data_IF_679718740630
#
_entry.id   IF_679718740630
#
_cell.length_a   1.000
_cell.length_b   1.000
_cell.length_c   1.000
_cell.angle_alpha   90.00
_cell.angle_beta   90.00
_cell.angle_gamma   90.00
#
_symmetry.space_group_name_H-M   'P 1'
#
loop_
_entity.id
_entity.type
_entity.pdbx_description
1 polymer ?
#
# COMPACT_ATOMS: atom_id res chain seq x y z
N UNK A 1 1.21 -1.73 13.45
CA UNK A 1 -0.07 -2.11 12.92
C UNK A 1 -1.07 -1.16 13.79
N UNK A 2 -0.78 -1.11 15.12
CA UNK A 2 -2.19 -0.79 15.87
C UNK A 2 -2.03 1.24 15.36
N UNK A 3 -2.03 1.71 14.84
CA UNK A 3 -1.02 3.06 14.44
C UNK A 3 -2.83 3.32 13.06
N UNK A 4 -2.34 2.24 12.74
CA UNK A 4 -3.32 2.40 11.55
C UNK A 4 -4.88 1.50 11.54
N UNK A 5 -5.78 1.49 12.47
CA UNK A 5 -7.18 1.14 12.90
C UNK A 5 -7.81 2.66 12.87
N UNK A 6 -7.23 3.80 13.44
CA UNK A 6 -7.64 4.83 13.05
C UNK A 6 -8.04 5.62 11.43
N UNK A 7 -7.33 5.04 10.30
CA UNK A 7 -7.29 4.95 9.10
C UNK A 7 -8.12 4.81 8.41
N UNK A 8 -9.26 3.36 9.55
CA UNK A 8 -10.84 3.04 9.09
C UNK A 8 -11.87 3.68 10.19
N UNK A 9 -11.35 4.79 10.82
CA UNK A 9 -12.33 5.24 11.68
C UNK A 9 -12.27 5.00 13.24
N UNK A 10 -11.34 4.46 13.66
CA UNK A 10 -11.31 4.24 15.20
C UNK A 10 -10.45 5.10 15.84
N UNK A 11 -10.19 6.39 15.30
CA UNK A 11 -9.44 7.42 16.00
C UNK A 11 -9.11 7.81 17.41
N UNK A 12 -10.20 7.08 18.05
CA UNK A 12 -10.65 7.47 19.32
C UNK A 12 -10.65 6.35 20.48
N UNK A 13 -9.83 5.31 19.41
CA UNK A 13 -9.62 3.50 20.11
C UNK A 13 -7.91 3.50 20.67
N UNK A 14 -7.56 3.99 21.41
CA UNK A 14 -6.12 4.06 21.80
C UNK A 14 -5.71 3.35 22.84
N UNK A 15 -6.68 3.01 23.16
CA UNK A 15 -6.36 2.26 24.81
C UNK A 15 -6.08 0.76 24.31
N UNK A 16 -5.45 -0.33 25.27
CA UNK A 16 -5.18 -1.52 25.19
C UNK A 16 -6.51 -2.23 25.50
N UNK A 17 -7.75 -1.51 26.33
CA UNK A 17 -8.87 -2.26 26.62
C UNK A 17 -9.22 -1.75 25.69
N UNK A 18 -9.51 -0.67 24.95
CA UNK A 18 -10.51 -0.74 23.53
C UNK A 18 -10.23 -1.68 22.23
N UNK A 19 -9.33 -1.70 22.66
CA UNK A 19 -8.83 -2.50 21.68
C UNK A 19 -8.62 -4.00 21.72
N UNK A 20 -8.72 -4.66 22.52
CA UNK A 20 -9.17 -5.61 23.45
C UNK A 20 -10.57 -6.37 23.10
N UNK A 21 -11.32 -4.91 23.30
CA UNK A 21 -12.85 -4.82 23.25
C UNK A 21 -12.93 -5.17 21.50
N UNK A 22 -12.76 -4.29 21.02
CA UNK A 22 -12.53 -4.47 19.03
C UNK A 22 -12.23 -5.75 18.44
N UNK A 23 -11.26 -6.44 19.42
CA UNK A 23 -10.87 -7.67 18.76
C UNK A 23 -12.44 -8.50 19.12
N UNK A 24 -12.77 -8.95 20.58
CA UNK A 24 -13.38 -9.36 20.53
C UNK A 24 -14.59 -9.40 19.80
N UNK A 25 -15.39 -8.36 19.67
CA UNK A 25 -16.13 -7.59 18.95
C UNK A 25 -15.87 -8.35 17.18
N UNK A 26 -14.78 -8.46 16.74
CA UNK A 26 -14.84 -8.79 15.31
C UNK A 26 -15.15 -10.35 15.36
N UNK A 27 -14.48 -10.83 16.45
CA UNK A 27 -14.16 -12.42 16.42
C UNK A 27 -15.98 -12.67 16.75
N UNK A 28 -16.36 -12.33 17.79
CA UNK A 28 -18.42 -12.47 17.80
C UNK A 28 -18.70 -12.57 16.65
N UNK A 29 -18.80 -11.38 16.27
CA UNK A 29 -19.46 -10.89 14.84
C UNK A 29 -18.85 -10.88 13.55
N UNK A 30 -18.14 -11.38 13.70
CA UNK A 30 -17.41 -11.73 11.95
C UNK A 30 -18.63 -11.96 11.15
N UNK A 31 -18.35 -11.17 9.85
CA UNK A 31 -18.95 -11.17 8.50
C UNK A 31 -18.53 -12.51 7.54
N UNK A 32 -17.21 -13.35 8.29
CA UNK A 32 -16.68 -13.98 7.16
C UNK A 32 -15.47 -14.62 8.15
N UNK A 33 -15.67 -16.18 8.35
CA UNK A 33 -14.68 -16.28 8.93
C UNK A 33 -13.72 -17.66 7.67
N UNK A 34 -12.39 -17.54 8.10
CA UNK A 34 -11.68 -18.58 6.73
C UNK A 34 -10.63 -19.19 7.97
N UNK A 35 -10.88 -20.86 7.93
CA UNK A 35 -9.93 -21.95 8.32
C UNK A 35 -8.69 -22.30 7.33
N UNK A 36 -7.71 -22.69 7.86
CA UNK A 36 -6.50 -23.47 7.20
C UNK A 36 -6.04 -24.07 8.33
N UNK A 37 -6.09 -25.78 7.61
CA UNK A 37 -5.64 -27.08 8.67
C UNK A 37 -4.17 -27.22 7.93
N UNK A 38 -3.37 -26.42 9.34
CA UNK A 38 -1.90 -26.58 9.02
C UNK A 38 -1.38 -28.31 8.93
N UNK A 39 -0.15 -28.51 8.18
CA UNK A 39 0.53 -30.09 8.02
C UNK A 39 0.82 -30.78 9.38
N UNK A 40 0.68 -29.67 10.46
CA UNK A 40 1.12 -30.14 12.14
C UNK A 40 -0.07 -30.48 12.87
N UNK A 41 -1.66 -30.02 12.20
CA UNK A 41 -2.49 -30.52 12.90
C UNK A 41 -3.25 -29.09 13.27
N UNK A 42 -2.58 -27.60 13.69
CA UNK A 42 -3.01 -26.62 13.90
C UNK A 42 -3.49 -26.04 13.09
N UNK A 43 -5.10 -25.54 13.61
CA UNK A 43 -5.89 -24.71 12.71
C UNK A 43 -6.00 -23.45 12.77
N UNK A 44 -5.57 -22.50 11.80
CA UNK A 44 -5.29 -21.10 11.42
C UNK A 44 -7.03 -20.76 11.26
N UNK A 45 -7.23 -19.85 12.22
CA UNK A 45 -8.01 -19.09 11.85
C UNK A 45 -7.98 -17.65 11.40
N UNK A 46 -8.99 -16.96 10.38
CA UNK A 46 -9.28 -15.75 10.50
C UNK A 46 -10.30 -15.65 10.29
N UNK A 47 -10.80 -14.17 11.10
CA UNK A 47 -11.76 -13.57 11.36
C UNK A 47 -11.76 -12.30 10.61
N UNK A 48 -13.06 -11.83 9.76
CA UNK A 48 -13.33 -10.81 9.40
C UNK A 48 -14.31 -9.95 9.59
N UNK A 49 -14.14 -8.47 9.84
CA UNK A 49 -15.07 -7.88 10.03
C UNK A 49 -15.50 -6.58 9.64
N UNK A 50 -16.49 -6.45 8.76
CA UNK A 50 -16.24 -4.94 7.79
C UNK A 50 -17.09 -3.71 8.85
N UNK A 51 -16.26 -2.59 8.54
CA UNK A 51 -16.98 -1.63 9.50
C UNK A 51 -17.46 -0.28 8.15
N UNK A 52 -17.47 -0.70 7.04
CA UNK A 52 -17.87 0.01 6.42
C UNK A 52 -17.73 -0.07 4.96
N UNK A 53 -18.05 0.31 3.83
CA UNK A 53 -17.59 0.07 2.38
C UNK A 53 -16.44 -0.63 2.20
N UNK A 54 -16.28 -1.69 1.86
CA UNK A 54 -14.63 -2.53 1.44
C UNK A 54 -13.81 -1.74 2.74
N UNK A 55 -14.10 -1.36 4.29
CA UNK A 55 -13.05 -1.39 5.29
C UNK A 55 -13.08 -2.05 6.07
N UNK A 56 -12.45 -2.82 7.23
CA UNK A 56 -12.37 -3.26 8.14
C UNK A 56 -11.60 -3.73 8.53
N UNK A 57 -11.49 -4.87 9.79
CA UNK A 57 -10.47 -5.64 10.98
C UNK A 57 -10.55 -6.85 10.47
N UNK A 58 -9.35 -7.60 10.19
CA UNK A 58 -9.02 -9.09 10.40
C UNK A 58 -8.41 -8.83 11.08
N UNK A 59 -8.86 -10.17 12.33
CA UNK A 59 -7.91 -11.08 13.17
C UNK A 59 -7.84 -12.35 12.74
N UNK A 60 -6.50 -12.35 13.24
CA UNK A 60 -5.74 -14.16 12.80
C UNK A 60 -5.20 -14.84 13.98
N UNK A 61 -5.17 -15.88 14.26
CA UNK A 61 -4.93 -16.49 15.53
C UNK A 61 -5.09 -18.25 14.95
N UNK A 62 -4.55 -18.76 16.08
CA UNK A 62 -4.87 -20.35 15.86
C UNK A 62 -6.02 -21.08 17.30
N UNK A 63 -6.57 -22.02 16.69
CA UNK A 63 -7.36 -23.18 17.43
C UNK A 63 -6.73 -23.79 17.88
N UNK A 64 -6.82 -23.88 19.06
CA UNK A 64 -6.34 -25.48 19.84
C UNK A 64 -7.14 -26.93 19.77
N UNK A 65 -6.39 -27.49 20.10
CA UNK A 65 -7.51 -28.81 19.97
C UNK A 65 -8.37 -29.29 20.96
N UNK A 66 -8.82 -27.97 22.21
CA UNK A 66 -9.88 -27.54 22.69
C UNK A 66 -11.31 -26.95 22.22
N UNK A 67 -10.70 -25.95 21.13
CA UNK A 67 -11.48 -25.12 20.12
C UNK A 67 -11.57 -24.04 20.62
N UNK A 68 -10.28 -23.94 21.81
CA UNK A 68 -10.08 -22.40 21.76
C UNK A 68 -9.22 -21.44 21.11
N UNK A 69 -9.78 -20.22 20.92
CA UNK A 69 -8.94 -19.60 20.03
C UNK A 69 -7.99 -18.33 20.59
N UNK A 70 -6.68 -18.73 20.22
CA UNK A 70 -5.68 -17.69 20.51
C UNK A 70 -5.54 -16.83 19.82
N UNK A 71 -5.90 -15.55 19.71
CA UNK A 71 -5.39 -14.47 19.07
C UNK A 71 -3.80 -14.21 19.02
N UNK A 72 -3.43 -14.38 17.45
CA UNK A 72 -1.77 -14.41 16.91
C UNK A 72 -1.95 -12.85 16.69
N UNK A 73 -2.52 -12.20 15.42
CA UNK A 73 -2.45 -10.81 15.37
C UNK A 73 -3.47 -10.55 14.85
N UNK A 74 -3.69 -8.99 14.61
CA UNK A 74 -5.10 -8.38 13.96
C UNK A 74 -4.40 -7.27 13.45
N UNK A 75 -5.17 -6.84 12.35
CA UNK A 75 -4.67 -5.40 11.21
C UNK A 75 -6.70 -4.98 10.94
N UNK A 76 -6.19 -3.74 10.51
CA UNK A 76 -7.25 -3.09 9.55
C UNK A 76 -7.24 -3.41 7.99
N UNK A 77 -8.00 -3.13 7.00
CA UNK A 77 -7.94 -3.53 6.01
C UNK A 77 -8.99 -2.38 4.96
N UNK A 78 -8.30 -2.39 4.01
CA UNK A 78 -9.29 -2.14 2.55
C UNK A 78 -9.03 -3.31 1.65
N UNK A 79 -10.56 -3.05 1.35
CA UNK A 79 -10.76 -3.72 -0.22
C UNK A 79 -10.55 -3.34 -1.15
N UNK A 80 -9.73 -2.98 -2.18
CA UNK A 80 -9.39 -2.86 -3.57
C UNK A 80 -10.81 -2.55 -4.63
N UNK A 81 -11.16 -1.40 -4.71
CA UNK A 81 -12.00 -1.05 -6.48
C UNK A 81 -11.64 -0.55 -7.63
N UNK A 82 -10.42 -0.59 -7.56
CA UNK A 82 -9.20 -0.20 -8.12
C UNK A 82 -9.20 -1.13 -9.28
N UNK A 83 -10.24 -1.67 -10.07
CA UNK A 83 -9.99 -2.58 -11.52
C UNK A 83 -8.73 -2.06 -12.43
N UNK A 84 -8.44 -0.84 -12.95
CA UNK A 84 -7.66 -0.61 -13.50
C UNK A 84 -5.86 -0.71 -12.97
N UNK A 85 -5.98 -0.86 -11.64
CA UNK A 85 -4.68 -1.02 -10.71
C UNK A 85 -4.07 -1.95 -10.47
N UNK A 86 -4.52 -3.05 -11.21
CA UNK A 86 -3.60 -3.61 -11.33
C UNK A 86 -2.20 -4.70 -11.38
N UNK A 87 -1.30 -4.60 -10.79
CA UNK A 87 0.23 -4.81 -11.18
C UNK A 87 0.34 -6.03 -11.38
N UNK A 88 0.92 -6.57 -12.93
CA UNK A 88 1.12 -8.24 -13.17
C UNK A 88 2.67 -7.94 -12.95
N UNK A 89 3.27 -8.17 -11.97
CA UNK A 89 4.40 -8.31 -11.40
C UNK A 89 4.56 -9.72 -11.28
N UNK A 90 6.07 -10.32 -10.91
CA UNK A 90 7.24 -11.08 -9.91
C UNK A 90 6.70 -11.16 -8.82
N UNK A 91 6.01 -12.06 -7.71
CA UNK A 91 5.89 -11.97 -6.54
C UNK A 91 6.76 -12.72 -5.32
N UNK A 92 7.45 -12.07 -4.79
CA UNK A 92 8.07 -13.06 -3.72
C UNK A 92 7.35 -12.57 -2.45
N UNK A 93 7.11 -13.89 -1.48
CA UNK A 93 6.22 -13.74 -0.91
C UNK A 93 7.06 -14.40 0.44
N UNK A 94 7.40 -13.49 1.49
CA UNK A 94 7.98 -14.05 2.44
C UNK A 94 7.47 -13.54 3.79
N UNK A 95 7.78 -14.65 4.62
CA UNK A 95 6.82 -14.66 5.84
C UNK A 95 8.15 -13.96 7.24
N UNK A 96 7.19 -13.33 7.98
CA UNK A 96 7.99 -12.09 8.91
C UNK A 96 8.39 -13.29 9.93
N UNK A 97 9.76 -13.59 10.52
CA UNK A 97 10.05 -14.19 11.41
C UNK A 97 9.63 -13.62 12.68
N UNK A 98 9.03 -12.67 12.91
CA UNK A 98 8.83 -12.26 14.57
C UNK A 98 6.87 -12.38 14.39
N UNK A 99 6.20 -12.51 13.19
CA UNK A 99 4.96 -12.61 13.27
C UNK A 99 4.39 -13.82 12.22
N UNK A 100 2.90 -13.83 12.07
CA UNK A 100 2.42 -14.48 11.66
C UNK A 100 1.95 -13.85 10.19
N UNK A 101 2.67 -12.97 10.20
CA UNK A 101 2.89 -11.99 9.22
C UNK A 101 3.44 -12.50 7.71
N UNK A 102 2.87 -12.12 6.55
CA UNK A 102 3.44 -12.46 5.43
C UNK A 102 3.67 -11.50 4.55
N UNK A 103 4.82 -11.10 3.73
CA UNK A 103 4.62 -9.70 2.71
C UNK A 103 5.04 -10.33 1.59
N UNK A 104 4.60 -9.15 0.53
CA UNK A 104 4.77 -9.43 -0.81
C UNK A 104 5.90 -8.87 -1.56
N UNK A 105 6.98 -9.07 -1.74
CA UNK A 105 8.03 -8.04 -3.01
C UNK A 105 7.64 -8.39 -4.22
N UNK A 106 7.18 -7.05 -4.62
CA UNK A 106 7.62 -7.11 -6.72
C UNK A 106 8.50 -6.02 -6.58
N UNK A 107 9.51 -6.13 -7.96
CA UNK A 107 10.48 -5.54 -8.55
C UNK A 107 9.26 -4.77 -9.48
N UNK A 108 8.87 -3.60 -9.49
CA UNK A 108 7.96 -2.75 -10.41
C UNK A 108 9.44 -1.48 -10.90
N UNK A 109 9.91 -1.86 -11.95
CA UNK A 109 10.32 -0.51 -12.96
C UNK A 109 10.00 0.71 -12.65
N UNK A 110 8.99 1.14 -12.11
CA UNK A 110 8.80 2.71 -12.24
C UNK A 110 8.89 3.56 -10.74
N UNK A 111 9.20 2.42 -9.69
CA UNK A 111 9.51 3.05 -8.48
C UNK A 111 10.81 3.12 -8.73
N UNK A 112 11.90 1.91 -9.41
CA UNK A 112 13.13 2.14 -9.24
C UNK A 112 13.71 1.40 -7.59
N UNK A 113 12.83 0.72 -6.89
CA UNK A 113 12.98 0.22 -5.68
C UNK A 113 11.85 -1.39 -5.74
N UNK A 114 12.55 -1.98 -4.89
CA UNK A 114 11.31 -3.00 -4.44
C UNK A 114 10.15 -2.90 -3.97
N UNK A 115 9.47 -2.90 -4.15
CA UNK A 115 8.10 -2.67 -3.84
C UNK A 115 7.51 -3.83 -2.39
N UNK A 116 7.46 -3.39 -1.40
CA UNK A 116 7.17 -4.37 -0.15
C UNK A 116 5.91 -4.05 0.13
N UNK A 117 4.87 -4.96 0.46
CA UNK A 117 3.62 -5.07 0.84
C UNK A 117 3.11 -6.08 2.07
N UNK A 118 2.46 -5.74 2.82
CA UNK A 118 1.74 -6.40 3.95
C UNK A 118 0.16 -7.40 3.12
N UNK A 119 0.47 -8.79 3.00
CA UNK A 119 0.08 -9.79 2.82
C UNK A 119 -1.80 -9.42 3.04
N UNK A 120 -2.94 -9.46 2.79
CA UNK A 120 -4.58 -9.39 3.08
C UNK A 120 -4.49 -10.52 2.97
N UNK A 121 -4.53 -11.42 1.82
CA UNK A 121 -5.38 -12.55 1.46
C UNK A 121 -3.99 -14.38 1.89
N UNK A 122 -3.45 -14.09 2.73
CA UNK A 122 -2.51 -15.14 2.43
C UNK A 122 -3.17 -16.77 2.90
N UNK A 123 -4.78 -16.97 2.66
CA UNK A 123 -4.85 -18.43 2.70
C UNK A 123 -4.91 -19.06 1.68
N UNK A 124 -5.04 -18.09 0.28
CA UNK A 124 -5.11 -18.13 -1.06
C UNK A 124 -3.71 -18.37 -1.46
N UNK A 125 -2.62 -18.06 -0.83
CA UNK A 125 -1.26 -18.61 -1.05
C UNK A 125 -1.34 -20.15 -0.57
N UNK A 126 -1.61 -20.21 0.85
CA UNK A 126 -1.43 -21.29 1.46
C UNK A 126 -2.07 -22.14 1.14
N UNK A 127 -3.57 -22.26 0.83
CA UNK A 127 -4.04 -23.16 -0.10
C UNK A 127 -4.11 -23.92 -1.37
N UNK A 128 -3.04 -22.87 -2.36
CA UNK A 128 -2.56 -23.18 -3.40
C UNK A 128 -1.61 -24.48 -3.48
N UNK A 129 -0.93 -24.71 -2.24
CA UNK A 129 0.50 -25.27 -2.09
C UNK A 129 1.55 -25.13 -2.80
N UNK A 130 1.55 -23.40 -3.52
CA UNK A 130 2.83 -23.53 -4.26
C UNK A 130 4.14 -23.38 -3.40
N UNK A 131 4.65 -24.31 -2.65
CA UNK A 131 6.05 -23.81 -2.04
C UNK A 131 6.99 -23.24 -2.85
N UNK A 132 6.88 -22.45 -4.42
CA UNK A 132 7.68 -21.59 -5.00
C UNK A 132 7.27 -20.42 -3.63
N UNK A 133 8.38 -19.51 -3.60
CA UNK A 133 8.79 -18.26 -2.88
C UNK A 133 7.76 -17.36 -4.07
N UNK A 134 8.20 -17.65 -5.33
CA UNK A 134 7.62 -16.73 -6.72
C UNK A 134 6.46 -17.41 -7.36
N UNK A 135 5.50 -16.23 -6.92
CA UNK A 135 4.46 -16.12 -8.08
C UNK A 135 4.30 -15.36 -9.42
N UNK A 136 4.19 -16.15 -10.16
CA UNK A 136 4.64 -15.25 -11.38
C UNK A 136 2.87 -14.75 -12.21
N UNK A 137 3.08 -13.63 -12.85
CA UNK A 137 1.77 -13.13 -13.51
C UNK A 137 0.62 -13.00 -12.73
N UNK A 138 1.05 -13.09 -11.43
CA UNK A 138 -0.26 -13.02 -10.71
C UNK A 138 -0.97 -11.38 -10.33
N UNK A 139 -1.90 -11.31 -10.35
CA UNK A 139 -2.73 -9.61 -10.58
C UNK A 139 -2.61 -9.42 -9.04
N UNK A 140 -2.09 -8.43 -8.52
CA UNK A 140 -1.97 -7.35 -7.23
C UNK A 140 -2.74 -6.75 -6.95
N UNK A 141 -3.74 -6.14 -6.20
CA UNK A 141 -4.03 -5.18 -6.21
C UNK A 141 -3.68 -4.48 -5.06
N UNK A 142 -3.03 -3.08 -5.19
CA UNK A 142 -2.44 -2.18 -3.77
C UNK A 142 -3.17 -1.32 -3.47
N UNK A 143 -3.25 -1.56 -2.03
CA UNK A 143 -4.18 -0.78 -1.26
C UNK A 143 -2.84 0.26 -0.19
N UNK A 144 -3.73 1.21 0.52
CA UNK A 144 -2.94 1.68 1.50
C UNK A 144 -3.66 2.51 2.76
N UNK A 145 -2.79 2.21 4.09
CA UNK A 145 -3.68 2.94 5.01
C UNK A 145 -3.12 3.91 5.90
N UNK A 146 -3.14 5.10 5.71
CA UNK A 146 -2.85 6.22 6.09
C UNK A 146 -3.30 6.94 7.59
N UNK A 147 -2.19 6.65 8.28
CA UNK A 147 -2.31 7.84 9.48
C UNK A 147 -2.00 8.94 9.45
N UNK A 148 -1.59 9.82 8.71
CA UNK A 148 -1.53 11.31 8.81
C UNK A 148 -1.02 11.85 7.06
N UNK A 149 -2.40 12.85 6.62
CA UNK A 149 -2.00 13.03 4.87
C UNK A 149 -1.91 14.65 5.04
N UNK A 150 -1.62 14.95 3.93
CA UNK A 150 -2.03 16.36 3.35
C UNK A 150 -1.95 16.28 2.20
N UNK A 151 -2.96 17.68 1.94
CA UNK A 151 -3.71 17.76 0.28
C UNK A 151 -2.59 19.02 -0.34
N UNK A 152 -2.05 18.58 -1.35
CA UNK A 152 -0.78 19.72 -1.83
C UNK A 152 -1.51 20.23 -3.01
N UNK A 153 -1.18 20.90 -3.78
CA UNK A 153 -2.07 21.83 -4.91
C UNK A 153 -1.05 21.46 -6.10
N UNK A 154 -1.60 21.01 -6.84
CA UNK A 154 -1.15 20.50 -8.38
C UNK A 154 -0.15 21.25 -8.69
N UNK A 155 1.16 20.59 -9.36
CA UNK A 155 2.21 21.33 -10.03
C UNK A 155 1.43 21.82 -11.33
N UNK A 156 2.18 22.85 -12.28
CA UNK A 156 1.62 23.75 -12.87
C UNK A 156 2.51 23.29 -14.46
N UNK A 157 1.88 22.29 -15.18
CA UNK A 157 2.70 21.89 -16.45
C UNK A 157 1.95 22.58 -17.79
N UNK A 158 2.72 22.83 -18.32
CA UNK A 158 2.58 23.10 -19.56
C UNK A 158 1.96 21.79 -20.57
N UNK A 159 1.10 22.09 -21.39
CA UNK A 159 0.05 20.60 -21.73
C UNK A 159 1.47 19.66 -22.49
N UNK A 160 2.50 20.89 -23.48
CA UNK A 160 3.40 19.95 -24.35
C UNK A 160 4.23 19.04 -23.46
N UNK A 161 4.17 19.31 -22.09
CA UNK A 161 5.72 18.46 -21.45
C UNK A 161 4.69 17.36 -20.84
N UNK A 162 3.55 17.08 -20.85
CA UNK A 162 3.04 15.41 -20.58
C UNK A 162 3.11 14.74 -21.14
N UNK A 163 3.25 14.94 -22.22
CA UNK A 163 2.72 13.81 -23.20
C UNK A 163 4.79 13.70 -24.29
N UNK A 164 5.39 14.52 -23.87
CA UNK A 164 6.99 14.39 -23.70
C UNK A 164 7.39 13.37 -22.26
N UNK A 165 7.32 13.93 -21.14
CA UNK A 165 7.31 13.05 -20.14
C UNK A 165 7.05 11.82 -20.33
N UNK A 166 6.05 11.75 -20.81
CA UNK A 166 5.36 10.26 -20.57
C UNK A 166 6.38 9.10 -21.85
N UNK A 167 6.89 9.77 -22.85
CA UNK A 167 7.65 9.33 -24.06
C UNK A 167 9.32 9.30 -23.22
N UNK A 168 9.67 10.17 -22.31
CA UNK A 168 10.77 10.11 -21.49
C UNK A 168 10.81 8.88 -20.80
N UNK A 169 9.66 8.67 -19.81
CA UNK A 169 9.60 7.65 -18.49
C UNK A 169 9.37 6.37 -19.94
N UNK A 170 9.03 6.28 -21.12
CA UNK A 170 8.46 5.08 -21.72
C UNK A 170 10.27 4.53 -22.25
N UNK A 171 11.45 5.63 -22.91
CA UNK A 171 12.20 5.34 -22.99
C UNK A 171 13.01 4.85 -21.87
N UNK A 172 13.40 5.70 -20.90
CA UNK A 172 13.65 5.31 -19.57
C UNK A 172 13.23 3.77 -18.85
N UNK A 173 12.00 3.40 -19.02
CA UNK A 173 12.22 2.23 -19.01
C UNK A 173 12.69 1.23 -19.48
N UNK A 174 12.77 1.07 -21.20
CA UNK A 174 13.28 0.43 -22.01
C UNK A 174 14.61 0.06 -21.58
N UNK A 175 15.99 1.05 -21.73
CA UNK A 175 16.75 1.42 -20.96
C UNK A 175 17.22 0.73 -19.89
N UNK A 176 16.17 0.61 -18.85
CA UNK A 176 16.64 -0.24 -17.45
C UNK A 176 16.33 -1.20 -17.96
N UNK A 177 15.94 -1.93 -18.73
CA UNK A 177 15.39 -3.12 -18.94
C UNK A 177 16.76 -4.27 -19.25
N UNK A 178 16.97 -2.85 -20.74
CA UNK A 178 18.52 -3.77 -21.63
C UNK A 178 19.62 -3.24 -20.16
N UNK A 179 19.60 -2.29 -19.39
CA UNK A 179 20.74 -2.34 -18.42
C UNK A 179 20.56 -3.58 -17.64
N UNK A 180 19.61 -4.00 -16.93
CA UNK A 180 19.09 -5.36 -16.13
C UNK A 180 20.17 -6.75 -16.63
N UNK A 181 19.62 -6.49 -17.93
CA UNK A 181 20.11 -7.77 -18.92
C UNK A 181 21.93 -7.25 -19.32
N UNK A 182 22.54 -6.57 -18.68
CA UNK A 182 23.60 -6.11 -18.39
C UNK A 182 24.42 -5.39 -19.83
N UNK A 183 23.48 -4.86 -20.33
CA UNK A 183 24.24 -3.73 -21.55
C UNK A 183 24.70 -2.29 -20.71
N UNK A 184 25.84 -2.57 -21.01
CA UNK A 184 27.11 -1.03 -20.82
C UNK A 184 26.85 0.06 -21.57
N UNK A 185 25.99 -0.13 -22.30
CA UNK A 185 25.72 1.30 -23.40
C UNK A 185 24.34 1.94 -22.47
N UNK A 186 23.48 1.18 -22.26
CA UNK A 186 22.14 1.28 -21.70
C UNK A 186 22.66 2.01 -20.33
N UNK A 187 23.69 1.37 -19.75
CA UNK A 187 23.81 1.86 -18.45
C UNK A 187 24.66 3.18 -18.09
N UNK A 188 25.59 3.58 -19.74
CA UNK A 188 26.33 4.80 -19.13
C UNK A 188 25.35 5.88 -19.94
N UNK A 189 24.52 5.83 -20.64
CA UNK A 189 23.56 6.29 -21.23
C UNK A 189 22.73 7.24 -19.87
N UNK A 190 22.40 5.83 -19.07
CA UNK A 190 21.34 6.56 -18.05
C UNK A 190 21.65 7.02 -16.56
N UNK A 191 23.28 6.71 -16.55
CA UNK A 191 24.52 7.73 -15.49
C UNK A 191 24.64 8.68 -16.19
N UNK A 192 24.66 9.12 -17.45
CA UNK A 192 25.08 10.19 -18.04
C UNK A 192 23.62 11.42 -18.01
N UNK A 193 22.88 10.45 -18.14
CA UNK A 193 21.32 11.35 -17.97
C UNK A 193 20.98 11.85 -16.37
N UNK A 194 21.65 11.03 -15.24
CA UNK A 194 21.03 11.02 -14.21
C UNK A 194 22.27 12.55 -13.64
N UNK A 195 23.42 12.27 -14.08
CA UNK A 195 24.46 13.34 -13.84
C UNK A 195 23.97 14.58 -14.73
N UNK A 196 23.16 14.81 -15.70
CA UNK A 196 22.74 16.09 -16.07
C UNK A 196 21.38 16.41 -15.37
N UNK A 197 20.44 15.47 -14.97
CA UNK A 197 19.38 15.89 -14.41
C UNK A 197 19.57 16.57 -12.92
N UNK A 198 20.42 15.47 -12.27
CA UNK A 198 20.84 15.85 -10.47
C UNK A 198 21.49 17.16 -10.20
N UNK A 199 22.25 17.44 -11.40
CA UNK A 199 23.05 19.47 -11.68
C UNK A 199 22.02 20.33 -12.01
N UNK A 200 20.69 20.07 -12.98
CA UNK A 200 19.69 20.88 -12.69
C UNK A 200 18.72 20.94 -11.91
N UNK A 201 18.16 19.67 -11.24
CA UNK A 201 17.69 19.87 -9.98
C UNK A 201 18.21 20.54 -8.79
N UNK A 202 19.53 20.35 -8.67
CA UNK A 202 20.49 21.37 -7.75
C UNK A 202 20.57 22.44 -7.87
N UNK A 203 20.40 23.15 -9.45
CA UNK A 203 20.34 24.56 -9.43
C UNK A 203 18.91 24.86 -8.96
N UNK A 204 17.90 24.28 -9.38
CA UNK A 204 16.47 24.70 -9.51
C UNK A 204 16.09 24.80 -7.91
N UNK A 205 16.25 23.85 -6.74
CA UNK A 205 16.50 23.60 -5.58
C UNK A 205 16.59 25.10 -5.13
N UNK A 206 17.16 25.95 -5.42
CA UNK A 206 17.81 27.09 -5.01
C UNK A 206 17.06 28.58 -4.96
N UNK A 207 15.81 28.31 -6.08
CA UNK A 207 14.94 29.25 -6.47
C UNK A 207 13.59 29.06 -6.37
N UNK A 208 13.08 27.51 -6.26
CA UNK A 208 12.22 26.92 -6.55
C UNK A 208 11.89 26.38 -5.57
N UNK A 209 10.06 25.97 -4.97
CA UNK A 209 9.65 25.27 -3.64
C UNK A 209 10.42 23.83 -4.25
N UNK A 210 10.30 22.67 -3.07
CA UNK A 210 10.53 21.78 -3.42
C UNK A 210 9.03 20.42 -4.23
N UNK A 211 8.07 21.37 -3.65
CA UNK A 211 6.79 20.44 -4.33
C UNK A 211 6.20 21.02 -5.42
N UNK A 212 6.96 22.13 -5.94
CA UNK A 212 6.77 22.65 -7.40
C UNK A 212 7.99 21.83 -8.57
N UNK A 213 8.95 21.13 -7.77
CA UNK A 213 9.90 20.73 -8.80
C UNK A 213 9.59 19.10 -8.65
N UNK A 214 9.12 18.74 -7.57
CA UNK A 214 9.00 17.00 -7.24
C UNK A 214 7.30 17.01 -7.75
N UNK A 215 6.84 16.08 -8.43
CA UNK A 215 5.30 15.47 -9.06
C UNK A 215 5.23 14.62 -7.78
N UNK A 216 5.80 13.95 -7.84
CA UNK A 216 5.38 12.38 -7.45
C UNK A 216 6.40 12.02 -6.41
N UNK A 217 6.68 11.05 -5.73
CA UNK A 217 8.10 10.69 -4.60
C UNK A 217 7.08 9.39 -3.87
N UNK A 218 8.11 8.32 -4.10
CA UNK A 218 7.81 7.08 -3.26
C UNK A 218 9.22 6.55 -2.81
N UNK A 219 8.88 7.30 -1.40
CA UNK A 219 10.46 6.89 -0.03
C UNK A 219 9.96 5.81 0.82
N UNK A 220 11.09 5.18 1.28
CA UNK A 220 10.76 4.18 2.31
C UNK A 220 10.44 4.92 3.68
N UNK A 221 9.81 4.40 4.66
CA UNK A 221 9.59 5.40 5.87
C UNK A 221 9.74 4.41 7.07
N UNK A 222 11.31 4.89 7.97
CA UNK A 222 11.37 3.91 9.15
C UNK A 222 11.90 3.14 9.52
N UNK A 223 11.64 1.61 10.42
CA UNK A 223 12.42 0.57 9.99
C UNK A 223 11.39 -0.66 9.43
N UNK A 224 10.09 -0.33 9.55
CA UNK A 224 9.14 -1.24 8.61
C UNK A 224 9.43 -1.04 7.48
N UNK A 225 9.60 -2.16 6.34
CA UNK A 225 9.84 -2.88 5.14
C UNK A 225 8.39 -1.75 4.17
N UNK A 226 7.31 -2.12 4.94
CA UNK A 226 5.90 -2.03 4.54
C UNK A 226 5.65 -0.54 4.26
N UNK A 227 6.01 0.35 4.68
CA UNK A 227 6.08 1.93 5.40
C UNK A 227 6.70 2.69 4.40
N UNK A 228 5.75 3.57 3.62
CA UNK A 228 6.15 4.26 2.91
C UNK A 228 5.61 5.98 3.01
N UNK A 229 6.59 7.00 2.26
CA UNK A 229 5.99 8.32 2.12
C UNK A 229 5.82 8.50 0.92
N UNK A 230 4.23 8.81 0.62
CA UNK A 230 4.17 9.13 -0.51
C UNK A 230 3.75 10.64 -1.11
N UNK A 231 3.92 10.95 -2.15
CA UNK A 231 3.47 11.88 -2.89
C UNK A 231 2.93 11.50 -4.36
N UNK A 232 1.55 11.47 -4.17
CA UNK A 232 0.27 10.86 -5.19
C UNK A 232 -0.43 11.94 -5.93
N UNK A 233 -0.77 11.98 -7.09
CA UNK A 233 -2.06 12.82 -8.06
C UNK A 233 -3.17 12.19 -7.48
N UNK A 234 -3.93 12.90 -7.04
CA UNK A 234 -5.50 12.31 -6.82
C UNK A 234 -6.30 12.12 -7.93
N UNK A 235 -6.23 11.28 -8.42
CA UNK A 235 -7.64 10.92 -9.13
C UNK A 235 -8.89 10.85 -8.75
N UNK A 236 -9.64 10.29 -7.69
CA UNK A 236 -10.65 10.61 -7.53
C UNK A 236 -10.96 10.08 -6.06
N UNK A 237 -11.63 11.30 -5.10
CA UNK A 237 -11.98 11.11 -3.52
C UNK A 237 -13.06 10.47 -3.33
N UNK A 238 -13.46 9.80 -1.84
CA UNK A 238 -15.09 9.40 -1.95
C UNK A 238 -15.17 9.30 -0.22
N UNK A 239 -16.28 9.87 0.33
CA UNK A 239 -16.02 9.78 1.97
C UNK A 239 -16.89 8.38 2.28
N UNK A 240 -16.04 7.96 3.10
CA UNK A 240 -17.29 6.71 3.96
C UNK A 240 -17.99 6.95 5.26
N UNK A 241 -18.31 6.42 5.92
CA UNK A 241 -18.64 6.61 6.91
C UNK A 241 -18.24 5.10 8.03
N UNK A 242 -17.82 5.21 9.40
CA UNK A 242 -17.57 3.74 10.20
C UNK A 242 -18.82 3.87 10.50
N UNK A 243 -19.47 2.60 10.44
CA UNK A 243 -20.72 2.02 11.05
C UNK A 243 -20.85 1.94 12.51
N UNK A 244 -19.57 1.41 13.32
CA UNK A 244 -19.49 1.61 14.61
C UNK A 244 -19.07 2.90 15.35
N UNK A 245 -18.22 3.75 14.70
CA UNK A 245 -17.74 4.66 15.50
C UNK A 245 -18.64 5.77 14.91
N UNK A 246 -18.86 6.10 14.07
CA UNK A 246 -19.52 7.23 13.02
C UNK A 246 -18.44 8.26 12.34
N UNK A 247 -17.39 7.53 12.30
CA UNK A 247 -16.41 8.92 11.99
C UNK A 247 -16.04 8.70 10.51
N UNK A 248 -15.91 9.76 9.91
CA UNK A 248 -15.89 9.98 8.40
C UNK A 248 -14.59 9.78 7.79
N UNK A 249 -14.77 9.16 7.29
CA UNK A 249 -13.04 8.17 6.42
C UNK A 249 -12.89 8.64 4.66
N UNK A 250 -12.07 8.95 4.55
CA UNK A 250 -11.80 9.31 2.89
C UNK A 250 -11.29 8.25 2.53
N UNK A 251 -11.66 8.15 1.27
CA UNK A 251 -11.31 6.80 0.27
C UNK A 251 -10.52 7.66 -0.91
N UNK A 252 -8.92 7.85 -1.28
CA UNK A 252 -8.54 8.35 -2.20
C UNK A 252 -8.00 7.05 -3.41
N UNK A 253 -7.93 7.34 -4.22
CA UNK A 253 -7.39 7.09 -5.67
C UNK A 253 -6.16 7.92 -5.91
N UNK A 254 -4.84 7.27 -5.88
CA UNK A 254 -4.04 8.19 -6.18
C UNK A 254 -3.10 7.42 -7.32
N UNK A 255 -2.50 8.49 -8.06
CA UNK A 255 -1.13 7.72 -8.79
C UNK A 255 0.48 8.28 -8.23
N UNK A 256 1.08 6.97 -8.14
CA UNK A 256 2.65 7.58 -7.62
C UNK A 256 3.76 7.15 -8.59
N UNK A 257 4.44 7.65 -9.10
CA UNK A 257 5.19 6.98 -10.39
C UNK A 257 4.44 5.95 -10.99
N UNK A 258 3.00 6.02 -11.47
CA UNK A 258 2.22 5.30 -12.50
C UNK A 258 2.23 4.12 -11.86
N UNK A 259 2.17 4.31 -10.62
CA UNK A 259 1.45 3.16 -10.01
C UNK A 259 0.43 3.92 -9.13
N UNK A 260 -1.31 2.67 -9.39
CA UNK A 260 -2.43 3.17 -9.06
C UNK A 260 -2.44 2.56 -7.74
N UNK A 261 -2.72 3.26 -6.53
CA UNK A 261 -2.74 2.98 -5.11
C UNK A 261 -4.12 3.19 -4.72
N UNK A 262 -5.15 2.51 -3.85
CA UNK A 262 -6.19 2.93 -3.17
C UNK A 262 -5.87 3.43 -1.96
N UNK A 263 -6.44 4.38 -1.29
CA UNK A 263 -5.84 4.53 -0.26
C UNK A 263 -6.90 5.13 0.88
N UNK A 264 -7.09 4.84 2.37
CA UNK A 264 -7.96 4.94 3.33
C UNK A 264 -7.00 6.46 4.10
N UNK A 265 -8.01 7.38 4.94
CA UNK A 265 -7.16 8.03 5.91
C UNK A 265 -8.58 8.97 6.98
N UNK A 266 -8.59 8.93 8.08
CA UNK A 266 -9.71 9.49 8.74
C UNK A 266 -9.43 11.20 8.20
N UNK A 267 -10.89 11.83 8.11
CA UNK A 267 -11.16 13.01 7.69
C UNK A 267 -10.35 13.71 8.49
N UNK A 268 -10.32 13.26 10.31
CA UNK A 268 -10.01 14.36 11.34
C UNK A 268 -8.11 14.72 11.13
N UNK A 269 -7.55 13.29 10.17
CA UNK A 269 -5.94 12.78 10.45
C UNK A 269 -5.85 13.68 8.54
N UNK A 270 -6.15 14.11 8.45
CA UNK A 270 -6.31 14.69 6.69
C UNK A 270 -6.07 15.82 6.77
N UNK A 271 -5.35 16.94 5.97
CA UNK A 271 -5.17 18.51 6.61
C UNK A 271 -5.72 18.91 4.76
N UNK A 272 -6.46 19.82 4.84
CA UNK A 272 -7.28 20.05 3.37
C UNK A 272 -8.00 19.06 2.99
N UNK A 273 -9.01 19.68 1.72
CA UNK A 273 -9.82 19.04 0.93
C UNK A 273 -9.39 17.91 0.18
N UNK A 274 -9.32 16.98 0.13
CA UNK A 274 -9.25 16.39 -1.75
C UNK A 274 -9.94 16.46 -2.97
N UNK A 275 -9.11 16.54 -3.39
CA UNK A 275 -10.17 17.00 -5.04
C UNK A 275 -9.08 16.17 -6.23
N UNK A 276 -10.05 15.68 -7.06
CA UNK A 276 -9.17 15.37 -8.64
C UNK A 276 -8.37 16.66 -9.37
N UNK A 277 -6.77 16.28 -9.34
CA UNK A 277 -5.90 16.83 -9.59
C UNK A 277 -4.68 17.53 -8.57
N UNK A 278 -5.40 17.40 -7.13
CA UNK A 278 -4.47 17.27 -6.38
C UNK A 278 -3.51 16.49 -5.93
N UNK A 279 -2.99 16.86 -4.70
CA UNK A 279 -1.73 15.60 -4.54
C UNK A 279 -2.20 15.18 -2.82
N UNK A 280 -1.90 13.73 -2.69
CA UNK A 280 -1.83 13.63 -1.22
C UNK A 280 -0.26 13.51 -1.49
N UNK A 281 0.19 13.72 -0.16
CA UNK A 281 1.23 13.39 0.55
C UNK A 281 1.07 12.99 2.07
N UNK A 282 1.42 11.66 2.54
CA UNK A 282 1.38 11.10 3.49
C UNK A 282 2.32 10.43 3.72
N UNK A 283 2.55 9.48 5.12
CA UNK A 283 2.78 8.07 5.64
C UNK A 283 1.74 7.06 5.55
N UNK A 284 1.89 5.91 4.32
CA UNK A 284 1.04 4.63 4.37
C UNK A 284 1.68 3.54 4.63
N UNK A 285 1.08 2.84 5.08
CA UNK A 285 0.97 1.02 5.35
C UNK A 285 0.86 0.60 4.06
N UNK A 286 1.58 0.20 3.56
CA UNK A 286 1.29 -0.57 2.30
C UNK A 286 0.45 -1.79 2.16
N UNK A 287 -0.22 -2.41 1.55
CA UNK A 287 -1.05 -3.80 1.39
C UNK A 287 -1.34 -4.13 0.44
N UNK A 288 -1.34 -5.62 -0.06
CA UNK A 288 -1.77 -5.95 -1.42
C UNK A 288 -2.59 -7.09 -0.88
N UNK A 289 -3.24 -7.10 -1.89
CA UNK A 289 -4.78 -8.45 -2.37
C UNK A 289 -3.92 -9.07 -3.61
N UNK A 290 -3.23 -10.55 -3.49
CA UNK A 290 -3.93 -11.61 -4.82
C UNK A 290 -4.75 -11.93 -5.25
N UNK A 291 -5.20 -11.54 -6.69
CA UNK A 291 -6.38 -11.57 -7.38
C UNK A 291 -6.22 -12.91 -7.81
#
# INVERSE_FOLDING_TARGET
MHTYIRAIGFSKKESQVDIETLIKDVVLQADSVKTIIKDNGNIYVEYQRSFGENIGITVRGEEDEKGTFHIGTYFPFLKSTFKEGMLEEEIYINKKVDSDAYTGMCDDNHVGVSLIFYMQNIEQYIKSGETRLTLNNKKIKLVALSSSGKIILPTQKRIYSHIASKIDNAVKNQLMDEAKNGDMQALDILSMSDMDNNAALAERIKHEDLFSIVETSFIPYGSESDLYTVLGNILSARQLKNTETGELIWVLKIVCNDIPIELTINADDLMGFPSPGMRFKGVIWMQGELA
#
